data_IF_634805804360
#
_entry.id   IF_634805804360
#
_cell.length_a   1.000
_cell.length_b   1.000
_cell.length_c   1.000
_cell.angle_alpha   90.00
_cell.angle_beta   90.00
_cell.angle_gamma   90.00
#
_symmetry.space_group_name_H-M   'P 1'
#
loop_
_entity.id
_entity.type
_entity.pdbx_description
1 polymer ?
#
# COMPACT_ATOMS: atom_id res chain seq x y z
N UNK A 1 17.83 7.28 1.28
CA UNK A 1 16.72 7.43 0.15
C UNK A 1 15.67 6.70 0.95
N UNK A 2 14.38 7.31 0.62
CA UNK A 2 13.35 6.88 1.15
C UNK A 2 13.03 6.09 -0.12
N UNK A 3 12.94 4.56 -0.17
CA UNK A 3 12.38 3.54 -1.37
C UNK A 3 10.74 4.18 -1.47
N UNK A 4 10.55 4.82 -2.80
CA UNK A 4 9.02 5.15 -2.72
C UNK A 4 8.32 3.82 -3.18
N UNK A 5 7.27 3.93 -2.51
CA UNK A 5 6.09 2.70 -2.21
C UNK A 5 5.13 2.91 -3.59
N UNK A 6 5.48 1.90 -4.90
CA UNK A 6 4.47 1.97 -5.98
C UNK A 6 4.55 0.69 -6.69
N UNK A 7 3.22 0.87 -7.78
CA UNK A 7 3.04 0.27 -8.63
C UNK A 7 3.34 0.80 -9.84
N UNK A 8 3.95 -0.36 -10.67
CA UNK A 8 3.61 -0.16 -12.24
C UNK A 8 2.76 -1.33 -13.18
N UNK A 9 1.91 -0.73 -13.93
CA UNK A 9 1.52 -2.07 -15.20
C UNK A 9 1.72 -1.78 -16.34
N UNK A 10 2.02 -3.01 -17.25
CA UNK A 10 1.77 -2.84 -18.82
C UNK A 10 0.14 -2.47 -19.03
N UNK A 11 0.53 -1.38 -19.81
CA UNK A 11 -0.71 -1.10 -20.41
C UNK A 11 -1.33 -1.55 -21.90
N UNK A 12 -1.59 -1.00 -22.49
CA UNK A 12 -2.64 -1.49 -23.71
C UNK A 12 -1.34 -1.26 -25.18
N UNK A 13 -0.47 -2.47 -25.05
CA UNK A 13 0.67 -2.51 -26.26
C UNK A 13 -0.10 -3.43 -27.24
N UNK A 14 -0.91 -2.71 -28.60
CA UNK A 14 -1.93 -3.48 -29.23
C UNK A 14 -0.46 -4.06 -30.03
N UNK A 15 0.59 -3.24 -30.53
CA UNK A 15 1.60 -3.67 -31.64
C UNK A 15 3.29 -4.26 -31.04
N UNK A 16 3.01 -5.72 -31.33
CA UNK A 16 4.49 -6.43 -31.04
C UNK A 16 5.75 -5.37 -31.21
N UNK A 17 5.72 -4.81 -32.39
CA UNK A 17 6.91 -3.70 -33.26
C UNK A 17 6.44 -2.56 -32.80
N UNK A 18 5.76 -2.12 -32.35
CA UNK A 18 5.98 -0.59 -31.66
C UNK A 18 7.06 -0.52 -30.88
N UNK A 19 7.72 0.59 -31.48
CA UNK A 19 8.94 1.46 -30.64
C UNK A 19 9.09 2.04 -29.63
N UNK A 20 7.79 1.90 -28.86
CA UNK A 20 7.68 2.19 -27.61
C UNK A 20 6.43 1.63 -26.62
N UNK A 21 6.62 1.08 -25.67
CA UNK A 21 5.63 0.55 -24.79
C UNK A 21 5.23 1.47 -23.66
N UNK A 22 3.73 1.06 -23.52
CA UNK A 22 3.12 2.14 -22.76
C UNK A 22 2.69 1.42 -21.50
N UNK A 23 3.23 2.25 -19.99
CA UNK A 23 2.82 1.64 -18.55
C UNK A 23 2.02 2.62 -18.04
N UNK A 24 1.56 2.13 -16.80
CA UNK A 24 0.78 3.19 -15.69
C UNK A 24 1.63 2.84 -14.78
N UNK A 25 1.77 4.11 -14.04
CA UNK A 25 2.71 4.20 -12.36
C UNK A 25 1.67 4.77 -11.83
N UNK A 26 1.46 4.51 -10.48
CA UNK A 26 0.86 5.02 -9.26
C UNK A 26 1.66 4.37 -7.84
N UNK A 27 1.22 5.71 -6.65
CA UNK A 27 1.90 5.07 -5.64
C UNK A 27 0.62 5.53 -4.77
N UNK A 28 1.07 5.65 -3.26
CA UNK A 28 -0.29 5.91 -2.33
C UNK A 28 -0.01 7.72 -2.29
N UNK A 29 0.97 7.93 -2.94
CA UNK A 29 1.27 10.01 -2.53
C UNK A 29 1.35 10.80 -4.24
N UNK A 30 1.14 9.25 -5.46
CA UNK A 30 1.55 10.09 -6.51
C UNK A 30 -0.31 9.69 -7.38
N UNK A 31 -0.70 10.34 -7.77
CA UNK A 31 -1.87 10.27 -9.10
C UNK A 31 -1.57 9.41 -10.04
N UNK A 32 -2.62 8.22 -10.51
CA UNK A 32 -2.33 7.63 -11.62
C UNK A 32 -1.28 8.12 -12.89
N UNK A 33 -0.65 8.19 -13.03
CA UNK A 33 0.37 8.32 -14.70
C UNK A 33 0.37 7.22 -15.62
N UNK A 34 0.18 7.58 -17.13
CA UNK A 34 0.00 7.14 -18.16
C UNK A 34 1.09 7.72 -18.75
N UNK A 35 2.02 6.79 -19.10
CA UNK A 35 3.77 6.78 -19.79
C UNK A 35 3.73 5.94 -20.89
N UNK A 36 4.80 6.37 -21.86
CA UNK A 36 5.27 5.97 -22.90
C UNK A 36 7.11 6.03 -22.68
N UNK A 37 7.60 4.31 -22.89
CA UNK A 37 8.44 4.86 -23.02
C UNK A 37 9.73 3.83 -24.23
N UNK A 38 10.46 4.36 -24.77
CA UNK A 38 11.01 3.77 -25.80
C UNK A 38 12.22 2.80 -25.19
N UNK A 39 12.19 1.25 -25.44
CA UNK A 39 13.14 0.29 -24.84
C UNK A 39 14.70 0.62 -25.10
N UNK A 40 14.92 1.28 -26.26
CA UNK A 40 16.25 0.75 -26.96
C UNK A 40 16.90 2.82 -26.60
N UNK A 41 16.16 3.58 -25.96
CA UNK A 41 17.49 4.50 -25.67
C UNK A 41 16.52 4.89 -23.96
N UNK A 42 16.02 4.14 -23.53
CA UNK A 42 15.46 4.60 -22.69
C UNK A 42 14.37 6.15 -21.84
N UNK A 43 14.18 6.47 -22.81
CA UNK A 43 13.36 7.78 -23.21
C UNK A 43 11.87 7.58 -23.04
N UNK A 44 11.75 8.27 -21.99
CA UNK A 44 10.35 8.07 -20.82
C UNK A 44 9.43 9.60 -21.15
N UNK A 45 8.09 9.16 -21.81
CA UNK A 45 7.23 10.55 -21.77
C UNK A 45 5.83 10.16 -21.52
N UNK A 46 5.68 10.95 -20.02
CA UNK A 46 4.76 11.70 -19.57
C UNK A 46 3.29 11.49 -20.69
N UNK A 47 2.38 11.04 -20.89
CA UNK A 47 1.17 10.81 -21.88
C UNK A 47 0.34 11.81 -21.09
N UNK A 48 -0.24 11.51 -19.88
CA UNK A 48 -1.60 11.61 -19.01
C UNK A 48 -1.38 11.57 -17.03
N UNK A 49 -1.32 12.67 -16.68
CA UNK A 49 -1.49 12.21 -15.55
C UNK A 49 -2.95 12.48 -14.49
N UNK A 50 -3.47 11.41 -13.71
CA UNK A 50 -4.68 11.90 -13.26
C UNK A 50 -4.82 13.36 -12.66
N UNK A 51 -6.01 13.99 -12.74
CA UNK A 51 -5.88 15.13 -12.15
C UNK A 51 -6.69 14.99 -10.76
N UNK A 52 -6.29 15.68 -9.53
CA UNK A 52 -6.75 15.70 -8.22
C UNK A 52 -7.61 16.78 -7.85
N UNK A 53 -9.13 16.92 -7.92
CA UNK A 53 -9.30 18.35 -7.33
C UNK A 53 -8.91 19.20 -6.37
N UNK A 54 -9.41 20.34 -6.18
CA UNK A 54 -9.34 20.73 -4.95
C UNK A 54 -8.07 21.15 -4.43
N UNK A 55 -6.52 20.76 -5.36
CA UNK A 55 -5.40 21.34 -4.64
C UNK A 55 -4.70 19.79 -3.61
N UNK A 56 -3.51 19.23 -4.79
CA UNK A 56 -2.97 18.43 -4.10
C UNK A 56 -1.57 18.63 -4.55
N UNK A 57 -0.79 18.76 -3.14
CA UNK A 57 1.10 18.77 -3.61
C UNK A 57 1.43 17.04 -2.60
N UNK A 58 1.75 16.56 -4.11
CA UNK A 58 2.61 14.75 -3.31
C UNK A 58 3.42 15.17 -2.25
N UNK A 59 4.28 16.13 -1.76
CA UNK A 59 5.13 15.93 -1.18
C UNK A 59 5.03 16.96 0.26
N UNK A 60 3.34 17.35 0.42
CA UNK A 60 2.90 17.51 1.97
C UNK A 60 2.71 16.30 2.51
N UNK A 61 3.00 14.98 1.80
CA UNK A 61 2.31 13.45 2.32
C UNK A 61 3.58 12.29 2.56
N UNK A 62 4.13 11.43 3.09
CA UNK A 62 4.98 10.73 3.34
C UNK A 62 4.35 9.30 3.20
N UNK A 63 5.52 8.33 2.81
CA UNK A 63 5.42 6.76 2.53
C UNK A 63 6.21 6.17 3.15
N UNK A 64 5.89 5.10 3.86
CA UNK A 64 7.10 4.24 3.78
C UNK A 64 7.04 3.08 4.35
N UNK A 65 7.42 2.14 4.10
CA UNK A 65 7.63 0.74 4.74
C UNK A 65 7.96 0.42 5.90
N UNK A 66 7.47 -0.33 6.51
CA UNK A 66 8.22 -0.73 8.04
C UNK A 66 7.82 -2.20 8.63
N UNK A 67 8.60 -3.20 9.10
CA UNK A 67 8.53 -4.55 9.30
C UNK A 67 8.12 -4.98 10.72
N UNK A 68 7.45 -5.32 10.93
CA UNK A 68 6.87 -5.98 12.18
C UNK A 68 7.19 -7.44 12.43
N UNK A 69 7.41 -8.02 13.37
CA UNK A 69 7.70 -9.17 13.88
C UNK A 69 6.22 -9.61 14.76
N UNK A 70 5.47 -10.55 13.68
CA UNK A 70 4.49 -11.48 14.59
C UNK A 70 5.07 -12.76 15.33
N UNK A 71 4.05 -13.24 16.54
CA UNK A 71 4.09 -13.44 17.87
C UNK A 71 4.86 -14.65 17.25
N UNK A 72 4.76 -15.34 16.21
CA UNK A 72 5.19 -17.10 15.25
C UNK A 72 6.88 -16.49 14.76
N UNK A 73 7.01 -15.45 15.05
CA UNK A 73 8.76 -14.51 14.65
C UNK A 73 8.68 -14.15 13.01
N UNK A 74 7.58 -14.62 12.20
CA UNK A 74 7.26 -13.90 10.57
C UNK A 74 7.47 -12.27 10.55
N UNK A 75 8.47 -12.15 9.23
CA UNK A 75 8.13 -10.65 8.95
C UNK A 75 7.04 -10.14 8.41
N UNK A 76 6.08 -9.50 8.92
CA UNK A 76 5.12 -8.83 8.12
C UNK A 76 5.55 -7.20 7.55
N UNK A 77 5.82 -6.99 5.97
CA UNK A 77 5.41 -5.70 5.84
C UNK A 77 4.34 -5.14 5.93
N UNK A 78 4.60 -3.78 6.20
CA UNK A 78 3.40 -3.22 6.17
C UNK A 78 3.75 -1.37 5.48
N UNK A 79 2.78 -0.73 5.16
CA UNK A 79 2.85 0.48 4.28
C UNK A 79 2.26 1.34 5.24
N UNK A 80 2.88 2.19 5.53
CA UNK A 80 2.49 3.64 6.06
C UNK A 80 2.59 4.59 5.05
N UNK A 81 1.09 5.42 5.74
CA UNK A 81 1.12 6.61 4.66
C UNK A 81 0.07 7.81 5.61
N UNK A 82 1.04 9.20 5.56
CA UNK A 82 0.43 10.13 6.38
C UNK A 82 0.90 10.94 5.95
N UNK A 83 0.39 12.65 6.54
CA UNK A 83 0.85 13.26 6.48
C UNK A 83 1.89 13.76 7.04
N UNK A 84 2.82 14.55 6.12
CA UNK A 84 4.21 15.43 6.47
C UNK A 84 4.11 16.25 7.79
N UNK A 85 3.07 17.13 7.78
CA UNK A 85 3.32 18.16 9.30
C UNK A 85 2.32 17.34 10.39
N UNK A 86 1.89 16.32 10.33
CA UNK A 86 1.09 15.95 11.66
C UNK A 86 2.09 14.98 12.14
N UNK A 87 2.24 14.84 13.59
CA UNK A 87 3.03 14.52 14.29
C UNK A 87 2.90 12.68 14.24
N UNK A 88 4.14 12.11 14.16
CA UNK A 88 3.76 10.12 14.11
C UNK A 88 4.08 10.03 15.57
N UNK A 89 3.20 10.57 16.14
CA UNK A 89 2.95 9.57 18.04
C UNK A 89 1.50 9.96 18.26
N UNK A 90 1.07 9.34 18.87
CA UNK A 90 -0.52 8.97 18.78
C UNK A 90 -0.97 9.69 18.11
N UNK A 91 -1.00 8.93 16.77
CA UNK A 91 -1.99 9.67 15.88
C UNK A 91 -3.17 8.62 15.62
N UNK A 92 -4.30 9.47 15.10
CA UNK A 92 -5.74 8.69 14.62
C UNK A 92 -5.09 7.33 13.51
N UNK A 93 -5.25 5.98 13.74
CA UNK A 93 -5.29 4.80 12.26
C UNK A 93 -6.20 4.72 11.75
N UNK A 94 -6.15 4.70 10.30
CA UNK A 94 -7.31 3.61 9.78
C UNK A 94 -6.10 2.44 9.19
N UNK A 95 -6.35 1.32 9.32
CA UNK A 95 -6.08 0.28 8.64
C UNK A 95 -6.97 -0.86 8.07
N UNK A 96 -6.03 -1.10 7.18
CA UNK A 96 -7.39 -2.18 5.80
C UNK A 96 -5.61 -3.36 5.70
N UNK A 97 -6.65 -4.35 5.50
CA UNK A 97 -5.56 -5.81 4.60
C UNK A 97 -6.94 -6.54 3.93
N UNK A 98 -6.15 -7.53 3.42
CA UNK A 98 -7.16 -8.28 2.79
C UNK A 98 -6.32 -9.79 3.25
N UNK A 99 -5.52 -10.27 2.38
CA UNK A 99 -4.81 -11.54 3.19
C UNK A 99 -5.23 -12.84 2.61
N UNK A 100 -5.53 -12.51 1.28
CA UNK A 100 -6.68 -13.74 0.65
C UNK A 100 -6.01 -13.73 -1.01
N UNK A 101 -6.33 -15.16 -1.30
CA UNK A 101 -6.38 -15.28 -2.89
C UNK A 101 -5.30 -14.85 -3.62
N UNK A 102 -4.19 -14.87 -2.52
CA UNK A 102 -2.93 -14.37 -3.48
C UNK A 102 -2.95 -13.14 -4.13
N UNK A 103 -3.92 -12.54 -3.68
CA UNK A 103 -3.97 -10.91 -4.37
C UNK A 103 -3.06 -9.95 -3.05
N UNK A 104 -2.01 -9.30 -4.23
CA UNK A 104 -1.60 -8.35 -3.57
C UNK A 104 -2.29 -7.11 -3.01
N UNK A 105 -1.68 -6.33 -2.23
CA UNK A 105 -2.40 -4.68 -1.72
C UNK A 105 -1.59 -3.66 -1.99
N UNK A 106 -1.09 -3.99 -3.25
CA UNK A 106 -0.32 -2.84 -4.61
C UNK A 106 -0.56 -1.65 -3.71
N UNK A 107 0.11 -0.68 -4.15
CA UNK A 107 0.65 1.03 -3.89
C UNK A 107 -0.68 1.50 -4.24
N UNK A 108 -1.64 2.61 -4.29
CA UNK A 108 -2.48 2.93 -5.54
C UNK A 108 -2.94 4.51 -5.02
N UNK A 109 -3.02 5.66 -5.82
CA UNK A 109 -3.49 6.92 -5.42
C UNK A 109 -4.94 6.60 -5.17
N UNK A 110 -5.52 7.27 -4.20
CA UNK A 110 -7.07 7.26 -3.53
C UNK A 110 -6.94 8.90 -3.19
N UNK A 111 -8.37 9.70 -3.96
CA UNK A 111 -8.64 10.63 -2.77
C UNK A 111 -9.52 10.99 -1.92
N UNK A 112 -10.02 9.49 -1.53
CA UNK A 112 -10.50 9.14 -0.50
C UNK A 112 -9.55 9.22 0.88
N UNK A 113 -8.62 8.77 0.41
CA UNK A 113 -7.39 8.24 1.21
C UNK A 113 -6.90 9.73 1.56
N UNK A 114 -6.27 10.96 0.60
CA UNK A 114 -5.88 11.95 0.72
C UNK A 114 -6.71 12.69 1.99
N UNK A 115 -8.12 12.63 2.25
CA UNK A 115 -8.80 13.23 2.45
C UNK A 115 -8.97 12.70 4.63
N UNK A 116 -8.68 11.47 4.56
CA UNK A 116 -8.41 11.15 5.69
C UNK A 116 -7.25 11.65 6.13
N UNK A 117 -6.11 11.56 5.70
CA UNK A 117 -4.29 12.19 5.44
C UNK A 117 -4.59 13.48 6.00
N UNK A 118 -5.50 14.45 5.47
CA UNK A 118 -5.73 16.05 5.77
C UNK A 118 -6.38 16.19 7.08
N UNK A 119 -6.81 15.00 7.53
CA UNK A 119 -7.60 15.08 8.81
C UNK A 119 -6.48 14.76 9.92
N UNK A 120 -5.29 14.09 9.69
CA UNK A 120 -4.03 13.91 10.46
C UNK A 120 -4.76 12.14 10.99
N UNK A 121 -5.17 11.26 9.84
CA UNK A 121 -5.51 9.85 10.18
C UNK A 121 -4.26 9.10 9.61
N UNK A 122 -3.19 8.59 10.06
CA UNK A 122 -2.30 7.77 9.70
C UNK A 122 -2.85 6.25 8.94
N UNK A 123 -2.98 6.35 7.90
CA UNK A 123 -3.15 5.03 6.80
C UNK A 123 -1.87 3.95 7.04
N UNK A 124 -2.96 2.63 7.34
CA UNK A 124 -1.73 1.30 7.43
C UNK A 124 -2.37 0.59 6.47
N UNK A 125 -1.28 -0.02 5.88
CA UNK A 125 -1.59 -1.68 4.73
C UNK A 125 -0.74 -2.78 5.34
N UNK A 126 -1.02 -3.69 6.48
CA UNK A 126 -0.40 -4.77 6.17
C UNK A 126 -0.34 -5.68 5.67
N UNK A 127 0.58 -6.15 4.68
CA UNK A 127 0.99 -7.37 3.97
C UNK A 127 0.77 -8.53 4.64
N UNK A 128 -0.49 -9.03 4.78
CA UNK A 128 -0.42 -10.44 5.70
C UNK A 128 -0.73 -11.33 5.18
N UNK A 129 0.13 -13.10 5.51
CA UNK A 129 0.08 -14.08 4.69
C UNK A 129 -1.42 -14.22 4.25
N UNK A 130 -2.01 -14.62 3.14
CA UNK A 130 -2.47 -15.21 2.88
C UNK A 130 -2.72 -14.37 0.82
N UNK A 131 -2.10 -13.55 1.12
CA UNK A 131 -1.76 -12.70 -0.05
C UNK A 131 -0.80 -12.88 -0.75
N UNK A 132 -0.02 -11.96 -1.73
CA UNK A 132 0.51 -12.24 -3.05
C UNK A 132 2.12 -11.56 -2.61
N UNK A 133 2.35 -10.54 -1.74
CA UNK A 133 3.46 -9.78 -1.69
C UNK A 133 4.67 -10.11 -1.46
N UNK A 134 4.50 -11.40 -1.13
CA UNK A 134 6.00 -11.72 -0.33
C UNK A 134 6.11 -13.37 -1.55
N UNK A 135 4.95 -13.64 -2.75
CA UNK A 135 5.08 -14.21 -3.29
C UNK A 135 4.72 -16.08 -2.91
N UNK A 136 4.53 -16.87 -3.57
CA UNK A 136 3.92 -18.11 -3.33
C UNK A 136 3.89 -18.88 -2.11
N UNK A 137 5.21 -19.06 -1.42
CA UNK A 137 5.21 -19.41 0.35
C UNK A 137 4.24 -18.55 1.24
N UNK A 138 3.98 -17.06 0.97
CA UNK A 138 3.31 -15.97 1.77
C UNK A 138 1.68 -16.74 1.22
N UNK A 139 1.24 -16.75 0.48
CA UNK A 139 0.09 -17.34 -0.01
C UNK A 139 -0.53 -18.60 0.78
N UNK A 140 0.58 -19.36 0.86
CA UNK A 140 0.22 -20.73 1.33
C UNK A 140 0.40 -20.80 2.62
N UNK A 141 1.13 -19.90 3.59
CA UNK A 141 1.13 -19.94 4.99
C UNK A 141 -0.41 -19.19 5.48
N UNK A 142 -0.97 -18.45 4.73
CA UNK A 142 -2.08 -17.70 5.29
C UNK A 142 -3.71 -18.52 4.45
N UNK A 143 -3.22 -19.64 3.48
CA UNK A 143 -4.70 -20.09 3.01
C UNK A 143 -4.91 -21.49 3.63
N UNK A 144 -6.79 -21.66 3.81
CA UNK A 144 -6.86 -23.02 4.39
C UNK A 144 -6.86 -22.85 5.80
N UNK A 145 -6.09 -24.24 6.26
CA UNK A 145 -5.98 -24.44 7.37
C UNK A 145 -5.24 -23.54 7.85
N UNK A 146 -4.34 -22.64 7.22
CA UNK A 146 -3.30 -21.98 7.87
C UNK A 146 -3.54 -20.13 7.81
N UNK A 147 -5.09 -20.66 7.53
CA UNK A 147 -5.56 -18.74 7.42
C UNK A 147 -6.11 -18.03 8.83
N UNK A 148 -5.71 -18.73 9.90
CA UNK A 148 -5.49 -18.46 11.24
C UNK A 148 -4.24 -17.07 11.03
N UNK A 149 -3.16 -17.51 10.60
CA UNK A 149 -1.90 -16.59 10.12
C UNK A 149 -1.99 -15.41 9.65
N UNK A 150 -3.02 -15.28 8.62
CA UNK A 150 -3.92 -13.84 7.83
C UNK A 150 -4.24 -12.99 9.50
N UNK A 151 -5.40 -13.78 9.99
CA UNK A 151 -5.55 -12.45 11.64
C UNK A 151 -4.46 -12.77 12.29
N UNK A 152 -3.83 -13.27 12.63
CA UNK A 152 -3.03 -13.00 13.77
C UNK A 152 -2.01 -11.90 13.39
N UNK A 153 -1.24 -12.26 11.97
CA UNK A 153 -0.48 -11.01 11.35
C UNK A 153 -1.40 -9.54 11.63
N UNK A 154 -1.97 -9.58 10.91
CA UNK A 154 -3.31 -8.11 10.95
C UNK A 154 -3.21 -7.67 12.30
N UNK A 155 -3.64 -8.38 13.28
CA UNK A 155 -3.53 -8.31 14.75
C UNK A 155 -1.95 -7.75 15.26
N UNK A 156 -0.91 -8.68 15.11
CA UNK A 156 0.02 -8.13 15.52
C UNK A 156 0.69 -6.76 15.23
N UNK A 157 0.79 -6.71 13.77
CA UNK A 157 1.15 -5.57 12.88
C UNK A 157 0.71 -4.26 13.82
N UNK A 158 -1.00 -4.46 13.84
CA UNK A 158 -1.44 -3.16 14.45
C UNK A 158 -1.21 -3.13 15.92
N UNK A 159 -0.79 -3.60 16.60
CA UNK A 159 -0.63 -3.87 17.58
C UNK A 159 1.31 -3.35 17.95
N UNK A 160 1.98 -3.77 17.46
CA UNK A 160 3.23 -3.18 17.20
C UNK A 160 3.29 -1.86 16.68
N UNK A 161 2.35 -1.43 15.28
CA UNK A 161 2.28 0.19 15.53
C UNK A 161 1.44 1.38 16.56
N UNK A 162 0.87 0.61 17.72
CA UNK A 162 0.48 0.74 19.23
C UNK A 162 1.20 0.91 20.10
N UNK A 163 2.33 -0.63 20.27
CA UNK A 163 3.24 -0.39 21.36
C UNK A 163 4.71 0.44 21.06
N UNK A 164 4.53 0.83 19.05
CA UNK A 164 5.55 1.63 19.14
C UNK A 164 5.61 3.29 19.46
N UNK A 165 4.20 3.48 19.79
CA UNK A 165 3.88 4.92 20.42
C UNK A 165 3.66 5.70 18.79
N UNK A 166 2.96 4.99 17.58
CA UNK A 166 2.69 5.78 16.42
C UNK A 166 1.27 5.99 16.50
N UNK A 167 0.65 5.29 16.84
CA UNK A 167 -0.85 5.05 16.64
C UNK A 167 -1.55 5.14 18.18
N UNK A 168 -2.68 5.44 18.45
CA UNK A 168 -3.74 5.61 19.61
C UNK A 168 -4.41 4.32 19.10
N UNK A 169 -4.41 3.02 20.43
CA UNK A 169 -5.08 2.44 20.93
C UNK A 169 -6.93 2.70 20.84
N UNK A 170 -7.15 3.70 21.18
CA UNK A 170 -8.56 4.62 21.35
C UNK A 170 -9.02 5.11 19.79
N UNK A 171 -8.26 5.33 19.41
CA UNK A 171 -8.45 5.87 17.82
C UNK A 171 -8.00 5.06 16.26
N UNK A 172 -7.88 3.77 16.32
CA UNK A 172 -7.92 2.69 15.95
C UNK A 172 -9.04 2.64 14.95
N UNK A 173 -9.10 2.37 13.63
CA UNK A 173 -10.35 1.70 13.10
C UNK A 173 -10.08 0.81 11.96
N UNK A 174 -10.57 -0.23 12.42
CA UNK A 174 -10.09 -1.28 10.91
C UNK A 174 -10.89 -1.43 9.91
N UNK A 175 -10.47 -1.41 8.63
CA UNK A 175 -11.67 -1.93 7.50
C UNK A 175 -10.82 -3.28 6.76
N UNK A 176 -11.90 -3.73 6.44
CA UNK A 176 -11.98 -4.74 5.18
C UNK A 176 -13.31 -5.20 4.50
N UNK A 177 -12.77 -5.23 3.11
CA UNK A 177 -13.68 -5.84 2.27
C UNK A 177 -13.72 -6.95 1.96
N UNK A 178 -14.80 -7.71 1.49
CA UNK A 178 -14.92 -9.26 1.08
C UNK A 178 -13.96 -10.65 1.94
N UNK A 179 -13.31 -10.95 1.22
CA UNK A 179 -12.41 -11.97 2.43
C UNK A 179 -11.36 -11.01 3.61
N UNK A 180 -11.14 -10.12 3.25
CA UNK A 180 -10.86 -8.78 4.29
C UNK A 180 -11.66 -8.63 5.66
N UNK A 181 -12.85 -8.76 5.03
CA UNK A 181 -13.86 -8.44 6.08
C UNK A 181 -13.79 -9.34 7.47
N UNK A 182 -13.07 -10.69 6.88
CA UNK A 182 -12.97 -11.98 8.33
C UNK A 182 -11.88 -11.24 8.77
N UNK A 183 -10.94 -10.27 8.93
CA UNK A 183 -9.83 -9.64 9.69
C UNK A 183 -9.99 -8.82 11.07
#
# INVERSE_FOLDING_TARGET
ETRRLYSIGVGGNPSYDAPRMRYSFSSYTRPGELHDIDPATGEDRLLRRATVLGGFEPREYMERRVWVTARDGERIPVSLVWRRDVPACDSAMFVTGYGAYEISSDPGFSVSRISMLDRGVLYAVPHIRGGGEMGRAWYEQGHLLNKKHSFEDFVDAVRALQCAGLVSPARTVADGGSAGGLL
#
